data_IF_423383592101
#
_entry.id   IF_423383592101
#
_cell.length_a   1.000
_cell.length_b   1.000
_cell.length_c   1.000
_cell.angle_alpha   90.00
_cell.angle_beta   90.00
_cell.angle_gamma   90.00
#
_symmetry.space_group_name_H-M   'P 1'
#
loop_
_entity.id
_entity.type
_entity.pdbx_description
1 polymer ?
#
# COMPACT_ATOMS: atom_id res chain seq x y z
N UNK A 1 -36.30 -9.08 -33.45
CA UNK A 1 -35.88 -8.10 -31.96
C UNK A 1 -34.51 -8.28 -31.97
N UNK A 2 -33.66 -8.00 -32.32
CA UNK A 2 -32.22 -8.98 -31.54
C UNK A 2 -32.12 -8.26 -30.27
N UNK A 3 -31.68 -9.21 -29.19
CA UNK A 3 -31.65 -9.25 -28.08
C UNK A 3 -29.77 -8.79 -27.65
N UNK A 4 -29.52 -7.32 -27.88
CA UNK A 4 -28.70 -6.49 -27.44
C UNK A 4 -28.07 -7.28 -26.43
N UNK A 5 -26.94 -8.37 -26.29
CA UNK A 5 -26.75 -9.26 -25.49
C UNK A 5 -25.53 -8.45 -24.88
N UNK A 6 -25.68 -7.61 -23.56
CA UNK A 6 -25.14 -6.91 -23.03
C UNK A 6 -23.66 -7.90 -23.00
N UNK A 7 -22.57 -7.28 -23.24
CA UNK A 7 -21.33 -7.73 -23.23
C UNK A 7 -21.05 -8.48 -21.87
N UNK A 8 -20.35 -9.64 -22.07
CA UNK A 8 -20.11 -10.43 -20.45
C UNK A 8 -19.09 -9.83 -19.89
N UNK A 9 -19.69 -8.99 -18.54
CA UNK A 9 -18.82 -8.90 -17.55
C UNK A 9 -17.75 -9.18 -17.28
N UNK A 10 -16.50 -8.98 -17.31
CA UNK A 10 -15.10 -9.54 -17.52
C UNK A 10 -14.68 -9.76 -15.87
N UNK A 11 -14.84 -11.00 -15.59
CA UNK A 11 -14.17 -11.56 -14.15
C UNK A 11 -13.03 -10.70 -13.91
N UNK A 12 -13.08 -10.28 -12.93
CA UNK A 12 -11.48 -9.62 -12.05
C UNK A 12 -10.56 -10.65 -12.11
N UNK A 13 -9.51 -10.27 -12.18
CA UNK A 13 -8.56 -10.97 -12.10
C UNK A 13 -8.21 -10.93 -10.82
N UNK A 14 -7.62 -12.31 -10.51
CA UNK A 14 -7.61 -12.52 -9.13
C UNK A 14 -6.47 -11.26 -8.51
N UNK A 15 -5.67 -11.08 -9.30
CA UNK A 15 -4.19 -10.32 -8.77
C UNK A 15 -4.86 -8.76 -8.71
N UNK A 16 -6.04 -8.38 -8.59
CA UNK A 16 -6.20 -6.86 -8.83
C UNK A 16 -7.27 -7.32 -7.32
N UNK A 17 -7.74 -8.38 -7.10
CA UNK A 17 -7.97 -8.32 -5.62
C UNK A 17 -7.47 -8.28 -4.84
N UNK A 18 -6.35 -8.98 -5.03
CA UNK A 18 -5.13 -9.32 -4.19
C UNK A 18 -4.24 -7.79 -3.76
N UNK A 19 -4.09 -6.83 -4.66
CA UNK A 19 -3.59 -5.42 -4.78
C UNK A 19 -5.09 -4.66 -4.41
N UNK A 20 -6.04 -4.58 -4.65
CA UNK A 20 -6.63 -3.71 -3.68
C UNK A 20 -6.60 -4.33 -2.63
N UNK A 21 -6.44 -5.71 -1.57
CA UNK A 21 -6.62 -6.07 -0.21
C UNK A 21 -5.25 -5.22 0.83
N UNK A 22 -4.12 -5.35 -0.17
CA UNK A 22 -2.79 -4.48 -0.23
C UNK A 22 -3.03 -3.45 0.13
N UNK A 23 -3.56 -2.65 -0.18
CA UNK A 23 -3.66 -1.02 -0.39
C UNK A 23 -5.29 -0.94 0.89
N UNK A 24 -6.20 -1.84 1.13
CA UNK A 24 -6.97 -1.87 2.18
C UNK A 24 -5.55 -1.72 3.41
N UNK A 25 -5.11 -2.74 3.35
CA UNK A 25 -4.29 -2.90 4.75
C UNK A 25 -3.51 -2.13 4.94
N UNK A 26 -2.56 -1.41 3.94
CA UNK A 26 -2.09 0.01 3.79
C UNK A 26 -2.40 1.19 4.40
N UNK A 27 -4.15 1.60 3.92
CA UNK A 27 -4.79 2.27 4.34
C UNK A 27 -5.07 1.84 5.78
N UNK A 28 -5.47 0.99 6.51
CA UNK A 28 -5.97 0.46 7.41
C UNK A 28 -4.72 0.89 8.26
N UNK A 29 -3.69 0.06 8.28
CA UNK A 29 -2.31 0.68 8.69
C UNK A 29 -2.12 1.63 8.90
N UNK A 30 -2.06 2.87 7.90
CA UNK A 30 -1.97 4.30 7.92
C UNK A 30 -2.72 4.68 8.93
N UNK A 31 -4.22 4.54 9.18
CA UNK A 31 -4.95 5.33 10.09
C UNK A 31 -4.95 4.70 11.37
N UNK A 32 -4.48 3.55 11.89
CA UNK A 32 -4.05 2.48 12.91
C UNK A 32 -3.06 3.01 13.36
N UNK A 33 -2.11 3.92 12.33
CA UNK A 33 -0.50 4.50 13.10
C UNK A 33 -1.08 5.75 13.59
N UNK A 34 -1.84 6.50 12.74
CA UNK A 34 -2.61 7.63 13.40
C UNK A 34 -3.20 7.76 14.55
N UNK A 35 -3.87 6.85 14.49
CA UNK A 35 -4.89 6.60 15.63
C UNK A 35 -4.00 6.16 17.32
N UNK A 36 -2.80 5.09 17.12
CA UNK A 36 -1.56 5.14 17.86
C UNK A 36 -1.00 5.96 18.32
N UNK A 37 -1.21 6.65 17.32
CA UNK A 37 0.41 8.06 17.58
C UNK A 37 -0.53 8.87 18.83
N UNK A 38 -1.55 9.60 17.92
CA UNK A 38 -2.29 10.27 19.05
C UNK A 38 -2.82 9.98 20.52
N UNK A 39 -3.15 8.72 20.23
CA UNK A 39 -3.49 7.80 21.55
C UNK A 39 -2.67 7.63 22.65
N UNK A 40 -1.27 7.76 22.33
CA UNK A 40 -0.32 7.43 22.79
C UNK A 40 0.71 8.62 22.84
N UNK A 41 0.42 9.49 22.69
CA UNK A 41 1.15 10.89 22.65
C UNK A 41 2.08 11.17 23.30
N UNK A 42 1.59 10.98 24.94
CA UNK A 42 2.94 11.18 25.78
C UNK A 42 4.16 10.37 26.04
N UNK A 43 3.80 9.23 25.31
CA UNK A 43 5.19 8.22 24.82
C UNK A 43 5.42 8.62 23.85
N UNK A 44 4.99 8.60 22.51
CA UNK A 44 5.93 9.81 21.49
C UNK A 44 6.49 10.74 21.58
N UNK A 45 5.80 11.43 22.67
CA UNK A 45 6.75 12.60 22.78
C UNK A 45 8.23 12.80 23.44
N UNK A 46 8.09 11.98 24.65
CA UNK A 46 9.13 11.51 25.49
C UNK A 46 10.21 10.33 24.93
N UNK A 47 9.74 9.71 23.81
CA UNK A 47 10.89 8.95 23.36
C UNK A 47 11.82 9.67 22.09
N UNK A 48 13.11 9.88 22.31
CA UNK A 48 13.99 10.35 21.52
C UNK A 48 13.97 9.90 19.88
N UNK A 49 13.03 10.20 19.27
CA UNK A 49 12.60 9.87 17.82
C UNK A 49 13.66 10.73 17.08
N UNK A 50 14.48 10.14 15.63
CA UNK A 50 15.00 10.86 15.12
C UNK A 50 13.98 12.03 14.55
N UNK A 51 12.79 11.78 13.77
CA UNK A 51 11.89 12.44 13.46
C UNK A 51 10.78 13.10 14.12
N UNK A 52 10.66 12.22 15.13
CA UNK A 52 9.73 13.04 16.17
C UNK A 52 8.07 12.10 15.91
N UNK A 53 7.00 12.96 16.72
CA UNK A 53 5.98 11.93 16.63
C UNK A 53 5.16 12.53 15.35
N UNK A 54 5.63 14.17 14.72
CA UNK A 54 4.55 14.59 13.61
C UNK A 54 4.95 13.69 12.82
N UNK A 55 6.26 13.03 12.43
CA UNK A 55 6.33 11.87 11.28
C UNK A 55 5.20 10.99 11.00
N UNK A 56 5.28 10.16 12.33
CA UNK A 56 4.34 9.30 12.46
C UNK A 56 2.56 9.73 12.15
N UNK A 57 2.53 11.58 12.64
CA UNK A 57 1.21 11.34 12.37
C UNK A 57 1.12 11.34 10.83
N UNK A 58 1.99 12.28 10.12
CA UNK A 58 1.85 12.54 8.57
C UNK A 58 2.31 11.45 7.74
N UNK A 59 2.76 10.36 8.31
CA UNK A 59 2.67 9.25 7.49
C UNK A 59 1.32 8.38 7.28
N UNK A 60 1.04 8.12 8.71
CA UNK A 60 -0.27 7.44 8.61
C UNK A 60 -1.30 8.36 8.13
N UNK A 61 -1.38 9.16 7.82
CA UNK A 61 -2.76 10.02 7.35
C UNK A 61 -2.26 9.59 5.59
N UNK A 62 -0.97 9.93 5.32
CA UNK A 62 -0.45 9.77 3.75
C UNK A 62 -0.55 8.61 3.60
N UNK A 63 -0.42 7.33 3.73
CA UNK A 63 -0.69 6.36 3.60
C UNK A 63 -2.36 5.57 3.90
N UNK A 64 -2.87 6.38 4.67
CA UNK A 64 -4.43 6.52 5.07
C UNK A 64 -5.27 6.90 3.56
N UNK A 65 -4.78 8.17 3.54
CA UNK A 65 -5.31 8.61 2.47
C UNK A 65 -5.05 7.79 0.94
N UNK A 66 -3.68 7.24 0.78
CA UNK A 66 -3.73 6.71 -0.39
C UNK A 66 -4.04 5.27 -0.69
N UNK A 67 -4.07 4.54 0.65
CA UNK A 67 -4.67 3.10 0.53
C UNK A 67 -5.54 2.84 0.35
N UNK A 68 -7.06 3.98 0.87
CA UNK A 68 -8.27 3.23 0.66
C UNK A 68 -8.67 4.02 -0.43
N UNK A 69 -8.79 5.07 -1.07
CA UNK A 69 -9.35 5.54 -2.61
C UNK A 69 -8.51 4.70 -3.73
N UNK A 70 -7.66 4.33 -3.25
CA UNK A 70 -6.56 3.05 -4.00
C UNK A 70 -7.61 2.10 -4.16
N UNK A 71 -7.27 1.60 -2.83
CA UNK A 71 -8.42 0.21 -2.93
C UNK A 71 -10.18 -0.10 -3.48
N UNK A 72 -10.49 1.50 -2.83
CA UNK A 72 -11.86 1.83 -3.43
C UNK A 72 -12.25 1.81 -5.37
N UNK A 73 -10.95 2.35 -5.81
CA UNK A 73 -10.98 2.54 -7.19
C UNK A 73 -10.61 1.35 -7.89
N UNK A 74 -9.90 0.55 -6.85
CA UNK A 74 -9.84 -1.10 -7.80
C UNK A 74 -10.98 -1.80 -7.74
N UNK A 75 -11.81 -1.46 -6.55
CA UNK A 75 -13.16 -2.12 -6.02
C UNK A 75 -14.06 -2.07 -6.53
N UNK A 76 -13.77 -0.88 -7.33
CA UNK A 76 -15.48 0.22 -8.13
C UNK A 76 -14.82 -0.51 -9.62
N UNK A 77 -13.74 -1.01 -10.30
CA UNK A 77 -13.16 -1.05 -11.60
C UNK A 77 -12.87 0.42 -12.21
N UNK A 78 -12.22 1.18 -11.80
CA UNK A 78 -11.51 2.41 -12.16
C UNK A 78 -10.43 1.95 -12.45
N UNK A 79 -9.79 2.80 -13.83
CA UNK A 79 -8.87 2.27 -14.80
C UNK A 79 -7.68 3.29 -13.41
N UNK A 80 -8.42 4.50 -12.99
CA UNK A 80 -7.22 5.14 -12.14
C UNK A 80 -7.21 4.66 -11.08
N UNK A 81 -7.74 3.57 -10.27
CA UNK A 81 -7.29 2.81 -9.45
C UNK A 81 -6.07 2.25 -9.55
N UNK A 82 -6.27 1.58 -10.48
CA UNK A 82 -4.76 0.43 -11.22
C UNK A 82 -3.37 1.40 -10.97
N UNK A 83 -3.61 2.76 -11.41
CA UNK A 83 -2.27 3.57 -11.49
C UNK A 83 -2.61 3.63 -9.44
N UNK A 84 -3.10 4.11 -9.08
CA UNK A 84 -3.18 5.04 -7.58
C UNK A 84 -2.05 3.95 -6.74
N UNK A 85 -3.48 2.47 -6.57
CA UNK A 85 -2.90 1.56 -6.13
C UNK A 85 -1.23 0.71 -6.44
N UNK A 86 -1.00 0.87 -7.59
CA UNK A 86 0.17 0.56 -7.82
C UNK A 86 1.19 1.35 -7.13
N UNK A 87 1.16 2.55 -7.39
CA UNK A 87 1.53 3.72 -6.76
C UNK A 87 1.91 3.63 -5.27
N UNK A 88 0.66 3.13 -4.33
CA UNK A 88 0.58 3.38 -3.16
C UNK A 88 1.66 2.19 -2.53
N UNK A 89 1.92 1.07 -3.17
CA UNK A 89 2.53 0.60 -3.07
C UNK A 89 3.77 0.02 -2.97
N UNK A 90 4.38 1.32 -4.35
CA UNK A 90 5.74 1.47 -4.58
C UNK A 90 6.24 2.47 -3.21
N UNK A 91 5.21 3.25 -3.01
CA UNK A 91 5.94 4.20 -2.21
C UNK A 91 5.88 3.60 -0.51
N UNK A 92 4.59 2.65 -0.34
CA UNK A 92 4.56 2.09 1.24
C UNK A 92 5.85 0.88 1.40
N UNK A 93 5.99 0.42 -0.08
CA UNK A 93 7.66 -0.08 0.16
C UNK A 93 8.89 0.42 0.18
N UNK A 94 9.07 1.78 -0.47
CA UNK A 94 10.04 2.14 -0.17
C UNK A 94 10.33 3.13 0.65
N UNK A 95 9.04 3.76 1.67
CA UNK A 95 9.11 4.07 2.97
C UNK A 95 9.42 3.07 4.33
N UNK A 96 9.11 1.62 4.01
CA UNK A 96 8.92 0.46 4.65
C UNK A 96 10.92 0.44 4.70
N UNK A 97 11.57 0.39 3.84
CA UNK A 97 13.18 0.65 3.84
C UNK A 97 13.71 1.87 4.02
N UNK A 98 12.87 3.08 4.22
CA UNK A 98 13.64 4.37 4.46
C UNK A 98 13.21 4.14 6.29
N UNK A 99 12.40 3.72 6.83
CA UNK A 99 12.07 2.94 8.21
C UNK A 99 12.67 2.26 8.83
N UNK A 100 13.52 1.20 8.24
CA UNK A 100 14.55 0.07 8.42
C UNK A 100 15.76 0.85 8.44
N UNK A 101 16.05 1.54 7.15
CA UNK A 101 17.60 2.44 7.22
C UNK A 101 17.50 3.13 8.34
N UNK A 102 16.57 4.32 8.74
CA UNK A 102 16.62 5.57 9.36
C UNK A 102 16.08 4.94 10.85
N UNK A 103 15.57 4.44 11.30
CA UNK A 103 14.94 3.79 12.56
C UNK A 103 15.65 2.25 13.39
N UNK A 104 16.49 1.88 12.52
CA UNK A 104 16.67 0.63 13.05
C UNK A 104 17.74 0.87 13.90
N UNK A 105 17.26 0.21 15.56
CA UNK A 105 18.20 0.37 16.11
C UNK A 105 19.22 -0.82 16.59
N UNK A 106 18.81 -1.66 16.00
CA UNK A 106 19.41 -3.22 16.03
C UNK A 106 19.69 -3.86 14.56
N UNK A 107 20.97 -4.49 14.33
CA UNK A 107 20.96 -4.76 12.95
C UNK A 107 20.40 -5.70 12.41
N UNK A 108 19.41 -5.33 11.93
CA UNK A 108 18.27 -6.39 10.96
C UNK A 108 18.79 -7.60 10.04
N UNK A 109 19.90 -7.78 9.75
CA UNK A 109 21.10 -8.35 8.71
C UNK A 109 20.19 -10.42 8.53
N UNK A 110 19.66 -10.44 9.39
CA UNK A 110 19.04 -11.76 9.61
C UNK A 110 17.82 -11.72 8.56
N UNK A 111 17.16 -10.88 8.66
CA UNK A 111 15.94 -10.97 8.15
C UNK A 111 15.92 -9.90 6.83
N UNK A 112 16.82 -9.60 6.14
CA UNK A 112 17.31 -8.74 5.32
C UNK A 112 17.25 -9.63 3.99
N UNK A 113 17.46 -10.90 3.80
CA UNK A 113 17.34 -11.72 2.48
C UNK A 113 15.51 -11.50 2.63
N UNK A 114 14.88 -12.01 3.48
CA UNK A 114 13.82 -12.37 3.45
C UNK A 114 13.03 -10.68 3.11
N UNK A 115 13.26 -10.02 3.71
CA UNK A 115 12.94 -8.75 3.16
C UNK A 115 12.97 -8.00 1.76
N UNK A 116 14.35 -8.10 1.25
CA UNK A 116 14.68 -7.98 -0.01
C UNK A 116 13.66 -8.73 -1.05
N UNK A 117 13.70 -10.61 -0.71
CA UNK A 117 13.24 -11.17 -1.51
C UNK A 117 11.31 -10.82 -1.83
N UNK A 118 10.87 -10.13 -0.56
CA UNK A 118 9.48 -10.00 -0.57
C UNK A 118 8.79 -8.78 -1.32
N UNK A 119 10.08 -7.90 -1.44
CA UNK A 119 10.17 -6.58 -1.71
C UNK A 119 10.17 -6.77 -3.55
N UNK A 120 11.04 -7.60 -3.90
CA UNK A 120 10.96 -8.15 -5.21
C UNK A 120 9.82 -8.52 -5.81
N UNK A 121 9.08 -9.35 -5.07
CA UNK A 121 8.12 -10.25 -5.42
C UNK A 121 6.66 -9.15 -5.44
N UNK A 122 6.49 -8.16 -4.31
CA UNK A 122 5.35 -7.32 -4.58
C UNK A 122 5.70 -6.46 -5.52
N UNK A 123 6.80 -6.13 -5.59
CA UNK A 123 7.45 -5.45 -6.87
C UNK A 123 6.63 -5.28 -8.50
N UNK A 124 7.27 -7.02 -8.60
CA UNK A 124 7.23 -8.13 -9.97
C UNK A 124 5.65 -8.04 -10.01
N UNK A 125 4.79 -8.58 -8.67
CA UNK A 125 3.38 -8.48 -8.81
C UNK A 125 2.54 -7.71 -8.94
N UNK A 126 3.12 -6.19 -8.61
CA UNK A 126 1.99 -5.21 -9.20
C UNK A 126 2.86 -4.98 -10.81
N UNK A 127 3.84 -4.80 -11.08
CA UNK A 127 4.39 -4.89 -12.61
C UNK A 127 3.46 -5.74 -13.45
N UNK A 128 3.64 -6.69 -13.06
CA UNK A 128 2.60 -7.94 -13.81
C UNK A 128 1.06 -7.35 -13.93
N UNK A 129 0.96 -7.00 -12.74
CA UNK A 129 -0.74 -6.67 -13.22
C UNK A 129 -1.21 -5.57 -13.79
N UNK A 130 -0.21 -4.59 -13.22
CA UNK A 130 0.19 -3.19 -14.54
C UNK A 130 0.00 -3.50 -15.81
N UNK A 131 0.91 -4.54 -16.55
CA UNK A 131 0.85 -4.81 -17.73
C UNK A 131 0.07 -6.00 -18.23
N UNK A 132 -0.69 -6.11 -17.52
CA UNK A 132 -1.83 -7.13 -17.58
C UNK A 132 -3.36 -5.98 -18.46
N UNK A 133 -3.29 -5.28 -17.39
CA UNK A 133 -4.39 -4.34 -17.25
C UNK A 133 -3.87 -3.46 -18.34
N UNK A 134 -2.81 -2.91 -18.99
CA UNK A 134 -3.04 -2.22 -19.66
C UNK A 134 -3.16 -3.11 -21.14
N UNK A 135 -2.47 -4.07 -21.01
CA UNK A 135 -3.06 -4.58 -22.45
C UNK A 135 -4.14 -5.54 -22.64
N UNK A 136 -4.82 -4.98 -21.65
CA UNK A 136 -6.22 -5.60 -21.68
C UNK A 136 -7.24 -4.37 -22.54
N UNK A 137 -7.08 -3.21 -22.40
CA UNK A 137 -7.56 -1.65 -22.72
C UNK A 137 -7.25 -1.62 -24.32
#
# INVERSE_FOLDING_TARGET
>A
MAINQLPPRRKRSFGLKVIAFANLFIGLGGWLRLAETLRNADFYSRLDLPLGMGYFIASGVFFGILGFPAAVGLWLGRRWGVGLATLTLVLWLGWDWFERLVFARSPQWFNLPFSLAASVLLVALAGWVLWKEWRAT
#
